data_IF_559719377437
#
_entry.id   IF_559719377437
#
_cell.length_a   1.000
_cell.length_b   1.000
_cell.length_c   1.000
_cell.angle_alpha   90.00
_cell.angle_beta   90.00
_cell.angle_gamma   90.00
#
_symmetry.space_group_name_H-M   'P 1'
#
loop_
_entity.id
_entity.type
_entity.pdbx_description
1 polymer ?
#
# COMPACT_ATOMS: atom_id res chain seq x y z
N UNK A 1 18.21 -42.77 -44.59
CA UNK A 1 17.64 -43.05 -45.63
C UNK A 1 15.99 -42.39 -45.32
N UNK A 2 15.17 -41.47 -45.55
CA UNK A 2 14.68 -41.37 -47.24
C UNK A 2 13.53 -42.60 -46.91
N UNK A 3 11.94 -42.01 -47.16
CA UNK A 3 11.13 -41.52 -48.40
C UNK A 3 9.92 -40.34 -48.09
N UNK A 4 9.71 -39.71 -48.01
CA UNK A 4 8.71 -39.22 -49.41
C UNK A 4 7.29 -39.81 -49.46
N UNK A 5 6.31 -39.02 -50.12
CA UNK A 5 6.14 -38.30 -50.33
C UNK A 5 4.60 -38.09 -50.61
N UNK A 6 3.71 -36.51 -50.32
CA UNK A 6 3.17 -35.46 -51.40
C UNK A 6 1.77 -36.02 -52.10
N UNK A 7 0.79 -35.01 -51.88
CA UNK A 7 0.13 -34.55 -53.17
C UNK A 7 -1.56 -34.18 -52.32
N UNK A 8 -1.43 -32.72 -52.57
CA UNK A 8 -2.24 -31.77 -53.43
C UNK A 8 -3.70 -32.21 -53.71
N UNK A 9 -5.03 -31.07 -53.16
CA UNK A 9 -5.81 -30.66 -54.14
C UNK A 9 -6.98 -30.39 -53.35
N UNK A 10 -7.22 -29.11 -53.37
CA UNK A 10 -7.89 -28.06 -53.95
C UNK A 10 -9.61 -28.07 -53.74
N UNK A 11 -10.03 -27.32 -52.91
CA UNK A 11 -11.59 -27.37 -53.67
C UNK A 11 -11.81 -25.59 -53.05
N UNK A 12 -12.60 -25.17 -53.89
CA UNK A 12 -13.12 -23.04 -53.72
C UNK A 12 -14.02 -23.19 -52.53
N UNK A 13 -14.30 -21.44 -52.17
CA UNK A 13 -15.21 -20.85 -52.19
C UNK A 13 -16.05 -20.49 -51.01
N UNK A 14 -15.91 -19.36 -50.34
CA UNK A 14 -17.21 -18.08 -49.98
C UNK A 14 -17.83 -19.03 -48.82
N UNK A 15 -18.19 -17.74 -47.59
CA UNK A 15 -19.05 -17.16 -47.23
C UNK A 15 -18.85 -15.74 -46.37
N UNK A 16 -19.41 -14.90 -46.15
CA UNK A 16 -19.06 -13.45 -45.86
C UNK A 16 -19.45 -13.70 -44.46
N UNK A 17 -19.10 -12.30 -43.75
CA UNK A 17 -19.55 -11.65 -42.71
C UNK A 17 -18.93 -10.84 -41.90
N UNK A 18 -18.66 -9.48 -42.00
CA UNK A 18 -17.90 -8.89 -40.84
C UNK A 18 -18.42 -9.07 -39.71
N UNK A 19 -17.28 -9.05 -38.78
CA UNK A 19 -17.16 -8.59 -37.38
C UNK A 19 -17.41 -7.36 -37.06
N UNK A 20 -18.25 -7.06 -37.10
CA UNK A 20 -18.75 -5.59 -36.20
C UNK A 20 -17.85 -5.88 -34.87
N UNK A 21 -16.49 -4.68 -35.35
CA UNK A 21 -16.53 -4.44 -34.05
C UNK A 21 -16.93 -3.86 -32.94
N UNK A 22 -17.18 -3.98 -31.94
CA UNK A 22 -18.31 -3.19 -30.99
C UNK A 22 -17.10 -2.22 -30.25
N UNK A 23 -16.68 -0.91 -30.73
CA UNK A 23 -16.05 -0.13 -30.50
C UNK A 23 -16.70 0.52 -29.17
N UNK A 24 -16.08 1.06 -28.65
CA UNK A 24 -16.10 1.22 -26.76
C UNK A 24 -17.25 2.90 -27.10
N UNK A 25 -18.13 2.29 -26.77
CA UNK A 25 -19.41 3.10 -25.83
C UNK A 25 -18.97 4.03 -25.41
N UNK A 26 -18.97 6.02 -25.36
CA UNK A 26 -19.20 6.61 -24.61
C UNK A 26 -19.92 6.15 -23.27
N UNK A 27 -19.48 5.96 -22.00
CA UNK A 27 -19.92 6.01 -20.85
C UNK A 27 -20.72 7.03 -20.45
N UNK A 28 -21.60 7.98 -21.44
CA UNK A 28 -22.88 9.07 -20.99
C UNK A 28 -23.20 8.69 -19.44
N UNK A 29 -22.82 9.43 -18.63
CA UNK A 29 -22.88 9.61 -17.19
C UNK A 29 -24.03 10.49 -17.45
N UNK A 30 -25.66 9.94 -17.53
CA UNK A 30 -26.73 10.49 -17.15
C UNK A 30 -27.15 11.46 -16.44
N UNK A 31 -26.66 12.94 -16.77
CA UNK A 31 -27.49 13.83 -15.68
C UNK A 31 -28.73 13.94 -15.65
N UNK A 32 -29.18 13.51 -14.36
CA UNK A 32 -30.62 13.60 -14.42
C UNK A 32 -31.31 14.38 -14.53
N UNK A 33 -31.89 14.58 -15.58
CA UNK A 33 -33.07 15.53 -15.78
C UNK A 33 -33.38 16.42 -14.60
N UNK A 34 -33.39 17.37 -14.27
CA UNK A 34 -33.94 18.56 -13.83
C UNK A 34 -35.92 18.34 -13.51
N UNK A 35 -36.44 17.05 -13.54
CA UNK A 35 -37.60 16.90 -12.71
C UNK A 35 -38.37 18.33 -12.13
N UNK A 36 -39.44 18.88 -12.70
CA UNK A 36 -39.64 19.92 -12.39
C UNK A 36 -40.51 19.68 -11.39
N UNK A 37 -41.23 20.16 -10.00
CA UNK A 37 -41.78 20.51 -9.01
C UNK A 37 -41.88 21.63 -8.49
N UNK A 38 -43.49 21.60 -8.99
CA UNK A 38 -44.30 23.14 -8.51
C UNK A 38 -43.65 23.42 -7.09
N UNK A 39 -43.84 25.31 -7.43
CA UNK A 39 -43.56 26.19 -6.49
C UNK A 39 -44.88 26.17 -5.65
N UNK A 40 -45.25 25.63 -4.70
CA UNK A 40 -46.08 26.18 -3.80
C UNK A 40 -45.65 26.44 -1.96
N UNK A 41 -44.93 27.16 -1.55
CA UNK A 41 -44.67 27.48 -0.25
C UNK A 41 -43.51 26.91 0.69
N UNK A 42 -42.42 27.47 0.83
CA UNK A 42 -41.66 27.48 1.83
C UNK A 42 -40.52 28.96 1.68
N UNK A 43 -40.64 29.65 3.46
CA UNK A 43 -40.68 31.04 3.54
C UNK A 43 -39.00 30.95 3.34
N UNK A 44 -37.64 31.83 2.52
CA UNK A 44 -36.14 31.43 3.41
C UNK A 44 -36.28 31.70 4.85
N UNK A 45 -35.54 30.53 4.82
CA UNK A 45 -34.72 30.68 6.14
C UNK A 45 -33.17 30.50 5.78
N UNK A 46 -32.16 31.47 6.77
CA UNK A 46 -30.91 31.87 6.40
C UNK A 46 -30.51 30.23 7.02
N UNK A 47 -29.64 29.35 5.85
CA UNK A 47 -28.97 28.18 6.82
C UNK A 47 -27.60 28.76 5.42
N UNK A 48 -27.09 29.60 6.09
CA UNK A 48 -25.45 29.90 5.53
C UNK A 48 -24.70 29.25 6.80
N UNK A 49 -25.24 27.87 7.34
CA UNK A 49 -24.60 27.38 8.59
C UNK A 49 -23.52 25.83 8.59
N UNK A 50 -23.65 25.18 7.47
CA UNK A 50 -23.02 24.12 7.78
C UNK A 50 -22.26 23.44 6.74
N UNK A 51 -21.22 24.12 6.19
CA UNK A 51 -19.96 23.15 6.06
C UNK A 51 -18.71 23.45 7.00
N UNK A 52 -19.10 23.59 8.23
CA UNK A 52 -17.67 24.04 8.98
C UNK A 52 -17.65 22.47 9.35
N UNK A 53 -18.48 21.78 9.98
CA UNK A 53 -17.94 20.34 10.65
C UNK A 53 -17.41 19.43 10.34
N UNK A 54 -17.61 18.91 8.54
CA UNK A 54 -16.17 18.18 8.46
C UNK A 54 -14.90 18.55 8.30
N UNK A 55 -14.77 20.03 8.70
CA UNK A 55 -13.03 20.39 7.98
C UNK A 55 -12.53 21.03 9.28
N UNK A 56 -13.56 21.06 10.24
CA UNK A 56 -13.05 21.66 11.28
C UNK A 56 -12.68 20.53 12.78
N UNK A 57 -13.73 18.90 12.29
CA UNK A 57 -13.38 18.05 13.06
C UNK A 57 -11.81 17.28 12.48
N UNK A 58 -11.07 18.22 11.51
CA UNK A 58 -10.03 17.81 10.66
C UNK A 58 -8.63 18.52 11.86
N UNK A 59 -9.37 19.49 12.10
CA UNK A 59 -8.27 20.91 12.91
C UNK A 59 -8.18 20.59 14.01
N UNK A 60 -8.81 19.90 15.13
CA UNK A 60 -7.84 19.49 16.22
C UNK A 60 -7.66 17.96 16.11
N UNK A 61 -6.76 17.71 15.40
CA UNK A 61 -5.57 16.86 15.73
C UNK A 61 -4.19 18.16 16.52
N UNK A 62 -4.74 17.38 17.93
CA UNK A 62 -3.48 17.32 18.82
C UNK A 62 -2.12 17.82 17.72
N UNK A 63 -1.23 18.54 17.78
CA UNK A 63 -0.20 18.74 17.47
C UNK A 63 1.09 17.75 17.79
N UNK A 64 0.69 16.82 19.16
CA UNK A 64 1.49 16.02 19.59
C UNK A 64 1.56 14.33 18.64
N UNK A 65 2.39 14.10 18.18
CA UNK A 65 2.25 12.81 17.53
C UNK A 65 2.39 11.75 18.23
N UNK A 66 1.25 10.96 18.68
CA UNK A 66 0.85 9.65 19.81
C UNK A 66 2.41 9.54 19.82
N UNK A 67 2.72 9.25 21.31
CA UNK A 67 4.06 8.53 21.89
C UNK A 67 3.98 7.62 22.33
N UNK A 68 4.92 6.29 22.15
CA UNK A 68 5.07 5.20 22.89
C UNK A 68 6.37 5.66 23.91
N UNK A 69 5.98 6.00 25.83
CA UNK A 69 7.21 6.18 26.32
C UNK A 69 8.17 7.07 25.87
N UNK A 70 7.55 8.37 25.10
CA UNK A 70 8.37 9.33 24.74
C UNK A 70 9.19 9.30 23.50
N UNK A 71 8.86 7.83 22.68
CA UNK A 71 9.15 7.53 21.25
C UNK A 71 7.70 8.09 20.44
N UNK A 72 8.58 8.00 18.98
CA UNK A 72 6.77 8.47 18.15
C UNK A 72 5.83 6.78 18.04
N UNK A 73 5.25 6.58 18.76
CA UNK A 73 4.20 5.80 18.68
C UNK A 73 4.24 4.47 17.62
N UNK A 74 3.70 5.26 16.37
CA UNK A 74 4.03 4.49 15.13
C UNK A 74 3.79 5.60 14.22
N UNK A 75 4.12 5.62 12.56
CA UNK A 75 4.16 6.47 11.55
C UNK A 75 2.57 6.42 10.78
N UNK A 76 2.31 7.56 10.88
CA UNK A 76 0.83 7.98 10.25
C UNK A 76 1.22 7.74 8.73
N UNK A 77 -0.32 7.32 8.15
CA UNK A 77 -0.05 7.39 6.86
C UNK A 77 -0.91 8.57 6.20
N UNK A 78 -0.94 8.52 4.98
CA UNK A 78 -2.40 9.44 4.15
C UNK A 78 -3.66 8.73 4.61
N UNK A 79 -4.13 7.53 4.79
CA UNK A 79 -5.09 6.94 4.94
C UNK A 79 -5.44 6.75 6.61
N UNK A 80 -4.42 6.05 7.66
CA UNK A 80 -4.62 6.28 8.79
C UNK A 80 -4.10 6.96 9.59
N UNK A 81 -4.25 6.72 11.09
CA UNK A 81 -2.94 7.45 12.20
C UNK A 81 -2.70 6.54 12.35
N UNK A 82 -1.17 6.88 13.83
CA UNK A 82 -0.28 6.32 13.92
C UNK A 82 -0.69 4.87 14.68
N UNK A 83 -1.79 5.37 15.57
CA UNK A 83 -2.25 4.29 16.71
C UNK A 83 -3.14 3.11 16.07
N UNK A 84 -3.80 3.68 14.60
CA UNK A 84 -4.52 2.60 13.68
C UNK A 84 -3.49 1.93 13.12
N UNK A 85 -2.78 2.45 12.47
CA UNK A 85 -1.74 1.88 12.17
C UNK A 85 -1.03 0.90 12.72
N UNK A 86 -0.84 1.12 14.13
CA UNK A 86 -0.16 0.07 15.33
C UNK A 86 -0.88 -0.99 15.50
N UNK A 87 -2.42 -0.88 15.78
CA UNK A 87 -3.69 -1.53 15.72
C UNK A 87 -3.20 -2.53 14.77
N UNK A 88 -3.34 -2.29 13.37
CA UNK A 88 -4.04 -2.94 12.11
C UNK A 88 -2.56 -4.25 11.94
N UNK A 89 -1.16 -3.35 12.47
CA UNK A 89 -0.41 -4.15 12.34
C UNK A 89 0.18 -5.34 13.08
N UNK A 90 -0.84 -4.96 14.67
CA UNK A 90 -0.84 -6.00 15.57
C UNK A 90 -1.76 -6.97 15.43
N UNK A 91 -2.68 -7.09 14.88
CA UNK A 91 -4.12 -7.58 14.41
C UNK A 91 -3.71 -8.86 13.11
N UNK A 92 -2.54 -8.21 12.47
CA UNK A 92 -2.14 -9.17 11.35
C UNK A 92 -0.93 -9.93 11.30
N UNK A 93 0.16 -9.55 12.65
CA UNK A 93 1.12 -9.99 12.83
C UNK A 93 1.44 -10.43 14.40
N UNK A 94 0.50 -9.81 15.05
CA UNK A 94 0.94 -10.07 16.82
C UNK A 94 1.10 -11.78 17.01
N UNK A 95 0.42 -12.38 16.86
CA UNK A 95 0.35 -13.65 17.00
C UNK A 95 1.60 -14.39 16.37
N UNK A 96 2.15 -14.01 15.39
CA UNK A 96 3.14 -14.45 14.63
C UNK A 96 4.20 -13.97 15.61
N UNK A 97 4.47 -12.71 15.78
CA UNK A 97 5.64 -12.04 16.32
C UNK A 97 5.56 -12.68 17.40
N UNK A 98 4.71 -13.31 18.32
CA UNK A 98 5.18 -13.95 19.66
C UNK A 98 4.23 -13.03 20.86
N UNK A 99 3.30 -11.61 20.24
CA UNK A 99 2.84 -10.80 21.29
C UNK A 99 1.45 -11.21 22.17
N UNK A 100 1.49 -11.17 23.32
CA UNK A 100 0.35 -11.61 24.05
C UNK A 100 -1.08 -11.14 23.68
N UNK A 101 -0.71 -9.82 23.41
CA UNK A 101 -1.52 -8.90 23.64
C UNK A 101 -0.97 -7.13 22.92
N UNK A 102 -1.91 -6.14 22.99
CA UNK A 102 -1.14 -5.35 22.12
C UNK A 102 0.17 -4.46 22.41
N UNK A 103 -0.26 -4.10 23.68
CA UNK A 103 0.62 -3.52 24.63
C UNK A 103 2.24 -4.31 24.60
N UNK A 104 2.03 -6.11 24.86
CA UNK A 104 3.52 -6.75 24.42
C UNK A 104 3.74 -6.15 22.96
N UNK A 105 2.70 -6.15 22.12
CA UNK A 105 3.08 -6.11 20.97
C UNK A 105 4.07 -4.46 20.80
N UNK A 106 3.66 -3.71 21.09
CA UNK A 106 4.29 -2.32 21.24
C UNK A 106 5.25 -2.58 21.72
N UNK A 107 5.52 -3.20 22.96
CA UNK A 107 6.79 -3.02 23.90
C UNK A 107 7.87 -4.11 22.67
N UNK A 108 7.67 -4.93 22.35
CA UNK A 108 8.77 -5.79 21.14
C UNK A 108 8.57 -5.08 19.91
N UNK A 109 8.00 -4.26 19.28
CA UNK A 109 8.37 -3.31 18.03
C UNK A 109 9.76 -2.64 18.77
N UNK A 110 9.00 -1.79 19.73
CA UNK A 110 10.09 -0.75 20.27
C UNK A 110 10.99 -0.83 20.54
N UNK A 111 11.27 -2.00 21.45
CA UNK A 111 12.15 -3.18 21.51
C UNK A 111 13.37 -3.65 20.37
N UNK A 112 12.65 -4.09 19.85
CA UNK A 112 13.38 -4.25 18.40
C UNK A 112 14.35 -3.29 17.35
N UNK A 113 13.12 -2.19 17.18
CA UNK A 113 13.74 -1.26 16.78
C UNK A 113 14.95 -0.25 17.16
N UNK A 114 14.47 -0.02 18.73
CA UNK A 114 15.56 0.87 19.31
C UNK A 114 17.19 -0.31 19.60
N UNK A 115 17.12 -1.36 19.87
CA UNK A 115 17.93 -2.42 19.85
C UNK A 115 17.63 -3.62 19.46
N UNK A 116 18.26 -3.79 18.16
CA UNK A 116 17.86 -5.16 17.42
C UNK A 116 19.20 -6.06 17.81
N UNK A 117 18.56 -7.13 17.94
CA UNK A 117 19.74 -8.34 18.85
C UNK A 117 20.42 -8.65 17.67
N UNK A 118 22.45 -9.09 18.38
CA UNK A 118 23.23 -9.23 17.73
C UNK A 118 22.95 -10.07 16.73
N UNK A 119 23.66 -9.50 15.51
CA UNK A 119 22.98 -10.71 14.08
C UNK A 119 22.46 -9.88 13.10
N UNK A 120 21.36 -8.67 13.83
CA UNK A 120 20.42 -8.70 12.97
C UNK A 120 20.87 -7.54 12.17
N UNK A 121 20.76 -7.71 10.46
CA UNK A 121 20.53 -6.99 9.58
C UNK A 121 19.97 -5.75 8.94
N UNK A 122 20.49 -4.89 8.84
CA UNK A 122 20.27 -3.17 8.73
C UNK A 122 20.85 -2.77 7.72
N UNK A 123 19.62 -2.05 6.66
CA UNK A 123 19.77 -1.56 5.70
C UNK A 123 18.80 -0.17 5.68
N UNK A 124 19.70 1.09 5.53
CA UNK A 124 19.12 2.43 5.54
C UNK A 124 18.93 2.70 3.88
N UNK A 125 17.63 3.61 3.83
CA UNK A 125 17.07 3.58 2.25
C UNK A 125 17.62 4.80 1.95
N UNK A 126 17.52 5.80 1.07
CA UNK A 126 17.62 6.65 0.72
C UNK A 126 16.78 7.75 1.27
N UNK A 127 15.26 7.78 1.53
CA UNK A 127 14.69 8.28 2.80
C UNK A 127 15.49 8.24 3.93
N UNK A 128 16.24 7.63 4.28
CA UNK A 128 16.66 7.65 5.89
C UNK A 128 15.91 6.49 6.54
N UNK A 129 15.28 5.74 5.77
CA UNK A 129 14.09 5.02 6.72
C UNK A 129 15.23 3.73 6.84
N UNK A 130 15.15 2.89 7.94
CA UNK A 130 15.40 1.26 8.12
C UNK A 130 15.34 0.24 7.98
N UNK A 131 15.08 -0.86 7.07
CA UNK A 131 14.77 -2.00 7.21
C UNK A 131 15.49 -2.93 8.81
N UNK A 132 15.36 -3.67 8.86
CA UNK A 132 15.84 -4.28 9.68
C UNK A 132 15.71 -5.50 10.17
N UNK A 133 16.35 -6.69 10.07
CA UNK A 133 15.86 -8.20 10.19
C UNK A 133 16.67 -9.31 10.98
N UNK A 134 16.22 -9.47 11.75
CA UNK A 134 16.76 -10.69 12.48
C UNK A 134 16.63 -12.18 12.20
N UNK A 135 17.67 -12.60 11.66
CA UNK A 135 17.58 -14.29 11.13
C UNK A 135 17.05 -15.34 12.36
N UNK A 136 17.66 -14.99 13.38
CA UNK A 136 17.00 -15.27 14.29
C UNK A 136 15.91 -16.16 14.77
N UNK A 137 15.36 -15.17 14.79
CA UNK A 137 14.00 -15.09 15.44
C UNK A 137 12.81 -14.80 14.03
N UNK A 138 13.65 -14.53 12.90
CA UNK A 138 13.19 -14.51 11.79
C UNK A 138 12.05 -12.98 12.05
N UNK A 139 12.18 -12.49 12.12
CA UNK A 139 11.55 -10.71 12.62
C UNK A 139 12.34 -9.55 11.67
N UNK A 140 11.00 -9.03 10.48
CA UNK A 140 11.53 -7.81 9.77
C UNK A 140 10.68 -6.87 10.19
N UNK A 141 11.72 -5.61 10.84
CA UNK A 141 10.74 -4.37 10.65
C UNK A 141 11.22 -3.23 9.62
N UNK A 142 10.56 -2.26 9.28
CA UNK A 142 10.65 -1.26 8.82
C UNK A 142 10.47 0.25 10.17
N UNK A 143 11.65 1.25 10.11
CA UNK A 143 11.26 2.28 11.38
C UNK A 143 11.63 3.41 10.05
N UNK A 144 11.25 4.49 10.46
CA UNK A 144 11.04 5.81 9.73
C UNK A 144 12.68 6.32 10.58
N UNK A 145 12.96 7.53 9.76
CA UNK A 145 14.62 8.44 9.87
C UNK A 145 14.47 8.72 11.41
N UNK A 146 13.34 8.97 11.19
CA UNK A 146 13.17 9.53 13.35
C UNK A 146 12.46 8.60 14.34
N UNK A 147 12.62 7.39 13.80
CA UNK A 147 12.32 6.21 15.16
C UNK A 147 11.32 6.03 15.49
N UNK A 148 10.16 6.45 13.92
CA UNK A 148 8.52 5.89 14.16
C UNK A 148 8.56 4.38 13.62
N UNK A 149 7.69 3.26 14.18
CA UNK A 149 7.76 1.93 13.78
C UNK A 149 6.83 2.28 12.24
N UNK A 150 7.25 1.43 11.67
CA UNK A 150 6.02 1.39 9.79
C UNK A 150 5.42 0.21 10.05
N UNK A 151 5.99 -1.00 10.41
CA UNK A 151 5.58 -2.54 10.28
C UNK A 151 6.75 -3.51 11.03
N UNK A 152 5.87 -4.10 11.61
CA UNK A 152 6.81 -5.46 11.82
C UNK A 152 6.11 -6.62 11.97
N UNK A 153 6.84 -7.79 11.33
CA UNK A 153 6.18 -8.69 11.08
C UNK A 153 7.46 -10.63 11.27
N UNK A 154 6.73 -11.47 11.09
CA UNK A 154 7.56 -12.72 10.41
C UNK A 154 7.69 -12.95 8.84
N UNK A 155 8.35 -12.84 8.32
CA UNK A 155 8.31 -13.33 6.52
C UNK A 155 8.31 -14.98 6.84
N UNK A 156 7.63 -15.25 5.31
CA UNK A 156 7.25 -16.95 5.40
C UNK A 156 8.76 -17.12 4.96
N UNK A 157 9.30 -16.77 3.77
CA UNK A 157 10.48 -17.01 3.34
C UNK A 157 11.88 -16.29 3.91
N UNK A 158 11.67 -16.15 5.22
CA UNK A 158 12.78 -15.72 5.59
C UNK A 158 14.21 -15.11 5.11
N UNK A 159 15.43 -15.37 5.60
CA UNK A 159 16.65 -14.67 5.03
C UNK A 159 16.04 -14.55 3.54
N UNK A 160 15.65 -15.30 2.36
CA UNK A 160 15.12 -15.06 0.93
C UNK A 160 14.61 -13.53 1.10
N UNK A 161 13.78 -13.60 1.57
CA UNK A 161 13.06 -11.91 2.15
C UNK A 161 13.70 -10.95 2.39
N UNK A 162 14.95 -10.99 2.83
CA UNK A 162 15.47 -9.63 3.56
C UNK A 162 16.23 -9.49 1.82
N UNK A 163 17.13 -10.66 1.53
CA UNK A 163 17.89 -10.45 -0.10
C UNK A 163 17.25 -9.69 -0.86
N UNK A 164 15.65 -10.05 -0.95
CA UNK A 164 14.85 -9.40 -2.14
C UNK A 164 14.33 -7.98 -1.69
N UNK A 165 14.83 -7.56 -0.30
CA UNK A 165 14.25 -6.13 -0.05
C UNK A 165 15.73 -5.54 -0.31
N UNK A 166 17.22 -6.16 -0.11
CA UNK A 166 18.29 -5.69 -0.35
C UNK A 166 18.48 -5.34 -1.50
N UNK A 167 18.08 -6.07 -2.74
CA UNK A 167 18.02 -6.00 -3.79
C UNK A 167 16.74 -5.14 -4.51
N UNK A 168 15.69 -5.04 -4.53
CA UNK A 168 15.16 -3.78 -4.68
C UNK A 168 15.13 -2.30 -3.65
N UNK A 169 16.11 -2.24 -3.37
CA UNK A 169 16.44 -1.17 -2.78
C UNK A 169 17.98 -0.83 -3.69
N UNK A 170 18.70 -1.61 -3.89
CA UNK A 170 20.04 -1.73 -5.20
C UNK A 170 19.52 -1.11 -6.15
N UNK A 171 18.54 -1.72 -6.79
CA UNK A 171 17.90 -1.10 -8.01
C UNK A 171 16.80 0.15 -8.10
N UNK A 172 16.45 0.59 -6.94
CA UNK A 172 15.89 1.97 -6.62
C UNK A 172 17.03 3.16 -6.87
N UNK A 173 18.57 2.52 -6.70
CA UNK A 173 19.13 3.37 -6.29
C UNK A 173 20.39 3.88 -7.37
N UNK A 174 20.08 2.89 -8.21
CA UNK A 174 20.54 2.74 -9.70
C UNK A 174 19.79 3.25 -10.89
N UNK A 175 19.54 4.62 -10.97
CA UNK A 175 18.90 4.98 -12.31
C UNK A 175 20.06 4.74 -13.32
N UNK A 176 19.88 3.95 -14.45
CA UNK A 176 20.32 3.94 -15.74
C UNK A 176 20.89 2.71 -16.01
N UNK A 177 20.26 1.75 -17.06
CA UNK A 177 21.08 1.13 -18.05
C UNK A 177 19.96 0.97 -19.32
N UNK A 178 18.65 2.01 -19.20
CA UNK A 178 17.39 1.22 -20.28
C UNK A 178 16.82 2.88 -20.67
N UNK A 179 17.93 3.87 -20.79
CA UNK A 179 17.72 5.17 -21.96
C UNK A 179 19.03 5.39 -22.92
N UNK A 180 19.35 4.21 -23.70
CA UNK A 180 20.15 4.66 -25.11
C UNK A 180 20.15 3.60 -25.87
N UNK A 181 19.29 4.01 -26.67
CA UNK A 181 18.86 3.05 -28.09
C UNK A 181 17.63 4.00 -28.26
N UNK A 182 17.99 4.78 -28.81
CA UNK A 182 16.60 5.78 -29.84
C UNK A 182 17.29 6.85 -30.51
#
# INVERSE_FOLDING_TARGET
MALSKVMTAASAALVLCGLAGCDNGPSAVQTRERAEVSERDYAPADDRGERTTRASARRERSDETPNYKGEPLWSASKRYGAEENARRNFERNGEAVGARDYDDFLAKVHGFVRKPPKGALTLTRANGDRLLYDPKSNLFAVVTRDGAPRTMFKPDDGMAYWEQQVAREARRTSPDQETQDG
#
